data_IF_823842714961
#
_entry.id   IF_823842714961
#
_cell.length_a   1.000
_cell.length_b   1.000
_cell.length_c   1.000
_cell.angle_alpha   90.00
_cell.angle_beta   90.00
_cell.angle_gamma   90.00
#
_symmetry.space_group_name_H-M   'P 1'
#
loop_
_entity.id
_entity.type
_entity.pdbx_description
1 polymer ?
#
# COMPACT_ATOMS: atom_id res chain seq x y z
N UNK A 1 52.98 -16.40 62.44
CA UNK A 1 51.72 -17.10 61.73
C UNK A 1 52.12 -16.05 60.56
N UNK A 2 52.29 -16.49 59.55
CA UNK A 2 52.30 -15.68 58.18
C UNK A 2 51.63 -16.12 57.03
N UNK A 3 50.61 -15.22 56.80
CA UNK A 3 49.61 -15.62 55.52
C UNK A 3 49.89 -15.64 54.19
N UNK A 4 50.62 -16.21 53.79
CA UNK A 4 50.87 -16.31 52.38
C UNK A 4 49.96 -16.18 51.59
N UNK A 5 49.82 -14.97 51.18
CA UNK A 5 48.47 -14.34 49.61
C UNK A 5 49.18 -15.11 48.39
N UNK A 6 48.32 -16.38 48.35
CA UNK A 6 48.29 -17.41 46.93
C UNK A 6 47.84 -16.32 45.83
N UNK A 7 49.58 -15.18 45.29
CA UNK A 7 48.70 -14.31 43.97
C UNK A 7 48.69 -15.50 42.96
N UNK A 8 46.85 -15.25 42.35
CA UNK A 8 46.47 -15.57 41.20
C UNK A 8 47.66 -15.18 40.27
N UNK A 9 47.92 -16.20 39.47
CA UNK A 9 48.55 -15.54 37.97
C UNK A 9 47.48 -15.72 36.95
N UNK A 10 47.35 -13.94 36.78
CA UNK A 10 46.41 -13.90 35.70
C UNK A 10 47.07 -14.10 34.31
N UNK A 11 46.31 -15.20 33.89
CA UNK A 11 46.69 -15.28 32.31
C UNK A 11 45.81 -14.72 31.65
N UNK A 12 46.88 -13.54 30.86
CA UNK A 12 46.57 -12.71 29.74
C UNK A 12 45.66 -13.47 28.93
N UNK A 13 45.02 -12.62 27.76
CA UNK A 13 44.31 -13.46 26.51
C UNK A 13 46.09 -13.29 25.03
N UNK A 14 45.87 -14.94 24.54
CA UNK A 14 47.10 -14.81 23.60
C UNK A 14 45.98 -14.17 22.70
N UNK A 15 47.03 -13.50 21.44
CA UNK A 15 47.07 -12.68 20.22
C UNK A 15 45.84 -13.58 19.55
N UNK A 16 46.30 -14.63 19.35
CA UNK A 16 45.28 -16.24 18.97
C UNK A 16 43.79 -16.02 19.59
N UNK A 17 43.75 -15.95 20.39
CA UNK A 17 42.14 -15.81 21.37
C UNK A 17 41.58 -14.86 20.88
N UNK A 18 42.15 -13.27 20.81
CA UNK A 18 41.45 -12.42 20.57
C UNK A 18 41.30 -12.25 18.62
N UNK A 19 42.04 -12.75 17.77
CA UNK A 19 41.77 -12.74 16.61
C UNK A 19 40.73 -14.02 16.09
N UNK A 20 40.38 -14.76 16.93
CA UNK A 20 39.13 -15.78 16.66
C UNK A 20 38.04 -15.21 17.25
N UNK A 21 38.43 -14.72 18.25
CA UNK A 21 36.99 -13.50 19.06
C UNK A 21 36.42 -12.76 17.69
N UNK A 22 37.31 -11.55 17.66
CA UNK A 22 36.99 -10.97 16.14
C UNK A 22 36.28 -11.44 14.95
N UNK A 23 36.67 -12.99 14.96
CA UNK A 23 35.93 -12.86 13.68
C UNK A 23 34.78 -14.03 13.93
N UNK A 24 35.14 -14.28 15.15
CA UNK A 24 32.64 -14.94 15.54
C UNK A 24 31.91 -13.69 15.71
N UNK A 25 32.93 -12.51 16.20
CA UNK A 25 31.93 -11.26 16.65
C UNK A 25 31.47 -10.56 14.91
N UNK A 26 32.53 -10.82 14.44
CA UNK A 26 32.45 -9.77 12.69
C UNK A 26 31.31 -10.88 12.36
N UNK A 27 31.10 -12.43 12.13
CA UNK A 27 29.91 -13.18 12.08
C UNK A 27 28.53 -13.25 12.52
N UNK A 28 29.07 -12.75 13.47
CA UNK A 28 27.83 -12.41 14.84
C UNK A 28 27.00 -10.89 13.98
N UNK A 29 27.56 -9.86 13.31
CA UNK A 29 27.48 -8.55 13.34
C UNK A 29 26.80 -8.64 11.84
N UNK A 30 27.34 -9.21 11.08
CA UNK A 30 26.87 -9.76 9.51
C UNK A 30 25.50 -10.09 9.65
N UNK A 31 25.23 -11.32 10.66
CA UNK A 31 24.05 -11.97 10.53
C UNK A 31 22.71 -10.64 10.92
N UNK A 32 23.53 -10.52 12.17
CA UNK A 32 22.18 -9.37 12.18
C UNK A 32 22.18 -7.73 11.33
N UNK A 33 23.17 -7.50 10.44
CA UNK A 33 22.97 -6.85 9.67
C UNK A 33 22.33 -7.24 8.18
N UNK A 34 22.33 -8.54 8.02
CA UNK A 34 20.80 -9.30 7.06
C UNK A 34 20.01 -9.01 7.60
N UNK A 35 19.75 -9.20 9.19
CA UNK A 35 18.07 -9.68 9.45
C UNK A 35 17.34 -8.35 9.69
N UNK A 36 18.58 -6.79 10.16
CA UNK A 36 17.89 -5.88 10.07
C UNK A 36 17.77 -5.32 8.36
N UNK A 37 18.32 -5.62 7.20
CA UNK A 37 17.95 -5.51 6.17
C UNK A 37 16.27 -6.17 5.38
N UNK A 38 16.22 -7.44 5.65
CA UNK A 38 14.61 -8.03 5.70
C UNK A 38 13.90 -7.77 6.77
N UNK A 39 13.52 -7.26 7.78
CA UNK A 39 12.96 -6.37 8.72
C UNK A 39 12.33 -5.15 8.11
N UNK A 40 13.29 -3.92 7.23
CA UNK A 40 13.34 -2.84 6.92
C UNK A 40 12.34 -3.47 5.66
N UNK A 41 12.51 -4.48 4.52
CA UNK A 41 12.02 -4.94 3.58
C UNK A 41 10.62 -5.41 3.76
N UNK A 42 10.05 -6.02 4.71
CA UNK A 42 9.07 -6.42 5.68
C UNK A 42 8.28 -5.35 6.14
N UNK A 43 8.69 -4.02 6.59
CA UNK A 43 7.92 -2.92 7.39
C UNK A 43 7.28 -2.34 5.54
N UNK A 44 8.10 -2.05 4.77
CA UNK A 44 7.97 -1.00 3.40
C UNK A 44 6.66 -2.03 2.69
N UNK A 45 6.68 -3.31 2.90
CA UNK A 45 5.85 -4.18 1.76
C UNK A 45 4.02 -4.21 3.28
N UNK A 46 4.61 -4.23 4.01
CA UNK A 46 3.05 -4.10 4.83
C UNK A 46 2.76 -2.63 4.98
N UNK A 47 3.54 -1.48 4.29
CA UNK A 47 3.01 -0.53 4.15
C UNK A 47 2.24 -0.52 2.99
N UNK A 48 2.92 -1.20 2.17
CA UNK A 48 2.20 -1.15 0.61
C UNK A 48 1.23 -1.48 0.34
N UNK A 49 0.68 -2.96 0.98
CA UNK A 49 -0.55 -4.01 1.36
C UNK A 49 -1.44 -2.94 2.43
N UNK A 50 -1.40 -2.10 3.26
CA UNK A 50 -2.04 -1.06 3.58
C UNK A 50 -2.44 -0.04 2.69
N UNK A 51 -1.78 0.46 2.09
CA UNK A 51 -1.94 1.28 1.00
C UNK A 51 -2.54 1.12 0.04
N UNK A 52 -3.00 -0.02 -0.70
CA UNK A 52 -3.62 -1.16 -1.63
C UNK A 52 -4.90 -1.19 -1.20
N UNK A 53 -5.30 -2.20 0.52
CA UNK A 53 -6.53 -2.33 1.19
C UNK A 53 -7.27 -0.66 1.00
N UNK A 54 -6.03 0.28 1.85
CA UNK A 54 -7.11 1.51 1.82
C UNK A 54 -7.43 2.44 0.66
N UNK A 55 -6.70 2.37 -0.78
CA UNK A 55 -7.11 2.76 -1.79
C UNK A 55 -8.63 1.78 -2.80
N UNK A 56 -8.16 0.49 -2.14
CA UNK A 56 -9.66 0.13 -3.21
C UNK A 56 -10.92 -0.13 -1.96
N UNK A 57 -11.02 0.32 -0.50
CA UNK A 57 -11.85 0.51 0.14
C UNK A 57 -12.32 1.89 -0.06
N UNK A 58 -11.21 2.96 -0.56
CA UNK A 58 -11.42 4.54 -0.60
C UNK A 58 -12.56 4.40 -2.20
N UNK A 59 -12.10 4.14 -2.88
CA UNK A 59 -13.12 3.42 -4.50
C UNK A 59 -14.36 3.15 -4.47
N UNK A 60 -14.63 1.80 -3.60
CA UNK A 60 -15.79 0.91 -3.00
C UNK A 60 -16.62 2.46 -2.33
N UNK A 61 -16.16 3.06 -1.40
CA UNK A 61 -16.83 4.26 -0.43
C UNK A 61 -17.08 5.25 -1.60
N UNK A 62 -16.63 5.82 -2.10
CA UNK A 62 -17.14 6.73 -3.05
C UNK A 62 -17.79 6.25 -4.27
N UNK A 63 -18.17 4.92 -4.75
CA UNK A 63 -19.21 4.74 -5.67
C UNK A 63 -20.56 4.29 -4.78
N UNK A 64 -20.11 4.12 -3.50
CA UNK A 64 -21.89 3.37 -2.75
C UNK A 64 -22.27 5.18 -2.43
N UNK A 65 -21.25 5.86 -2.15
CA UNK A 65 -21.38 7.37 -1.73
C UNK A 65 -22.18 7.99 -2.60
N UNK A 66 -21.91 8.25 -3.95
CA UNK A 66 -22.41 8.68 -5.17
C UNK A 66 -23.66 8.21 -5.64
N UNK A 67 -23.93 6.92 -5.07
CA UNK A 67 -25.12 6.24 -5.76
C UNK A 67 -26.18 6.16 -4.44
N UNK A 68 -25.75 6.55 -3.39
CA UNK A 68 -26.72 6.55 -2.48
C UNK A 68 -27.33 8.21 -2.31
N UNK A 69 -26.07 9.05 -2.58
CA UNK A 69 -26.72 10.41 -2.56
C UNK A 69 -27.07 10.88 -3.70
N UNK A 70 -27.24 10.11 -4.97
CA UNK A 70 -27.68 10.35 -6.13
C UNK A 70 -26.92 11.05 -6.99
N UNK A 71 -25.72 11.54 -6.95
CA UNK A 71 -24.58 12.12 -7.30
C UNK A 71 -24.44 11.08 -8.95
N UNK A 72 -24.66 9.68 -8.78
CA UNK A 72 -24.86 9.22 -10.26
C UNK A 72 -25.99 8.64 -10.40
N UNK A 73 -26.30 7.91 -11.74
CA UNK A 73 -27.45 7.53 -11.58
C UNK A 73 -27.22 5.42 -12.55
N UNK A 74 -28.32 5.16 -12.08
CA UNK A 74 -27.76 3.33 -11.79
C UNK A 74 -26.97 2.80 -13.27
N UNK A 75 -27.34 3.35 -14.28
CA UNK A 75 -27.00 3.08 -15.67
C UNK A 75 -25.44 3.24 -15.66
N UNK A 76 -24.99 4.55 -14.73
CA UNK A 76 -23.97 4.87 -14.87
C UNK A 76 -22.38 4.28 -13.47
N UNK A 77 -23.33 3.36 -12.76
CA UNK A 77 -22.64 2.30 -12.35
C UNK A 77 -22.02 1.36 -12.89
N UNK A 78 -21.08 1.61 -14.06
CA UNK A 78 -20.60 0.74 -15.04
C UNK A 78 -19.34 0.54 -15.17
N UNK A 79 -18.40 -0.32 -16.25
CA UNK A 79 -17.61 0.23 -16.65
C UNK A 79 -18.01 1.02 -18.03
N UNK A 80 -17.14 1.91 -18.38
CA UNK A 80 -17.08 2.62 -19.63
C UNK A 80 -16.70 1.32 -20.95
N UNK A 81 -17.38 1.32 -21.87
CA UNK A 81 -16.73 0.39 -22.90
C UNK A 81 -17.67 1.01 -23.99
N UNK A 82 -17.53 0.48 -25.21
CA UNK A 82 -17.94 0.90 -26.47
C UNK A 82 -19.28 0.47 -26.92
N UNK A 83 -19.79 -0.96 -25.79
CA UNK A 83 -21.25 -1.39 -26.03
C UNK A 83 -21.59 -0.08 -24.62
N UNK A 84 -21.35 0.19 -23.81
CA UNK A 84 -21.76 1.27 -22.80
C UNK A 84 -20.89 2.11 -22.49
N UNK A 85 -21.69 3.41 -23.01
CA UNK A 85 -20.82 4.64 -23.36
C UNK A 85 -21.37 5.11 -22.13
N UNK A 86 -22.19 5.09 -21.58
CA UNK A 86 -22.79 5.57 -20.16
C UNK A 86 -22.03 5.15 -19.06
N UNK A 87 -21.88 4.20 -18.65
CA UNK A 87 -20.67 4.08 -17.56
C UNK A 87 -19.62 4.67 -17.32
N UNK A 88 -19.55 4.97 -15.77
CA UNK A 88 -18.18 5.74 -15.34
C UNK A 88 -17.41 5.44 -15.32
N UNK A 89 -16.51 3.88 -15.51
CA UNK A 89 -15.79 3.77 -14.64
C UNK A 89 -14.90 2.68 -15.63
N UNK A 90 -13.19 3.68 -15.45
CA UNK A 90 -12.26 2.95 -16.60
C UNK A 90 -12.52 1.59 -16.51
N UNK A 91 -11.88 0.43 -17.47
CA UNK A 91 -11.93 -0.07 -17.21
C UNK A 91 -10.47 -1.18 -17.27
N UNK A 92 -9.72 -1.97 -16.77
CA UNK A 92 -8.58 -2.27 -16.46
C UNK A 92 -7.55 -1.68 -15.76
N UNK A 93 -6.52 -1.43 -15.72
CA UNK A 93 -5.28 -1.15 -14.41
C UNK A 93 -5.12 0.11 -15.40
N UNK A 94 -5.25 1.01 -14.44
CA UNK A 94 -5.18 2.61 -14.26
C UNK A 94 -4.33 3.21 -13.28
N UNK A 95 -3.36 4.22 -13.64
CA UNK A 95 -2.59 5.23 -12.11
C UNK A 95 -4.04 5.25 -10.95
N UNK A 96 -3.22 5.28 -10.39
CA UNK A 96 -4.39 5.77 -9.01
C UNK A 96 -4.26 7.78 -9.22
N UNK A 97 -4.94 8.16 -9.72
CA UNK A 97 -5.02 9.54 -9.92
C UNK A 97 -6.17 10.28 -8.40
N UNK A 98 -6.10 11.86 -8.73
CA UNK A 98 -7.00 12.25 -7.85
C UNK A 98 -8.29 12.32 -8.33
N UNK A 99 -9.26 12.14 -7.51
CA UNK A 99 -10.55 12.53 -7.68
C UNK A 99 -10.73 13.77 -8.67
N UNK A 100 -11.57 13.34 -9.49
CA UNK A 100 -12.08 14.69 -10.37
C UNK A 100 -12.81 15.77 -9.87
N UNK A 101 -12.71 17.13 -10.07
CA UNK A 101 -13.77 17.86 -9.64
C UNK A 101 -14.96 17.57 -9.61
N UNK A 102 -15.75 17.13 -10.40
CA UNK A 102 -17.43 17.03 -11.40
C UNK A 102 -17.78 16.00 -10.73
N UNK A 103 -16.96 14.71 -10.55
CA UNK A 103 -17.95 13.63 -9.85
C UNK A 103 -17.62 13.31 -8.55
N UNK A 104 -16.39 13.92 -8.05
CA UNK A 104 -15.68 13.17 -6.33
C UNK A 104 -15.18 11.83 -6.82
N UNK A 105 -15.42 11.23 -7.67
CA UNK A 105 -15.23 9.72 -7.83
C UNK A 105 -14.18 9.34 -8.09
N UNK A 106 -13.61 8.31 -7.56
CA UNK A 106 -11.96 7.47 -7.79
C UNK A 106 -12.14 6.36 -9.25
N UNK A 107 -11.24 7.03 -10.04
CA UNK A 107 -11.27 5.94 -11.04
C UNK A 107 -12.60 6.26 -12.26
N UNK A 108 -12.76 6.72 -12.27
CA UNK A 108 -13.86 7.77 -13.32
C UNK A 108 -13.10 8.08 -14.63
N UNK A 109 -13.62 8.19 -15.93
CA UNK A 109 -13.49 8.30 -16.64
C UNK A 109 -13.05 10.23 -16.51
N UNK A 110 -13.53 11.43 -15.91
CA UNK A 110 -13.13 11.91 -15.76
C UNK A 110 -11.89 12.55 -15.36
N UNK A 111 -11.26 11.26 -14.44
CA UNK A 111 -10.29 11.49 -13.95
C UNK A 111 -9.26 11.40 -14.37
N UNK A 112 -9.37 10.71 -15.70
CA UNK A 112 -8.25 10.28 -16.72
C UNK A 112 -6.89 11.21 -16.91
N UNK A 113 -7.54 12.83 -16.75
CA UNK A 113 -6.14 13.75 -16.89
C UNK A 113 -6.26 14.41 -15.33
N UNK A 114 -6.50 13.62 -14.63
CA UNK A 114 -6.24 14.03 -13.49
C UNK A 114 -4.50 13.76 -12.90
N UNK A 115 -3.97 14.89 -11.93
CA UNK A 115 -2.79 14.56 -11.40
C UNK A 115 -2.81 13.30 -10.78
N UNK A 116 -1.55 12.37 -10.92
CA UNK A 116 -1.11 10.65 -9.92
C UNK A 116 -1.58 11.66 -8.37
N UNK A 117 -2.09 10.69 -7.79
CA UNK A 117 -2.32 10.61 -7.02
C UNK A 117 -1.39 10.64 -5.50
N UNK A 118 -1.22 11.68 -4.00
CA UNK A 118 0.11 11.66 -3.39
C UNK A 118 -0.38 11.66 -2.33
N UNK A 119 0.55 10.46 -1.14
CA UNK A 119 0.42 10.98 -0.13
C UNK A 119 1.22 11.53 0.63
N UNK A 120 0.92 12.39 1.36
CA UNK A 120 1.51 13.60 2.27
C UNK A 120 1.90 12.76 3.51
N UNK A 121 3.20 12.95 3.98
CA UNK A 121 3.65 12.47 5.29
C UNK A 121 4.00 12.99 6.21
N UNK A 122 4.14 13.38 7.60
CA UNK A 122 4.48 14.93 8.19
C UNK A 122 5.70 14.74 8.12
N UNK A 123 6.80 16.03 7.75
CA UNK A 123 8.31 16.47 7.48
C UNK A 123 8.57 16.36 9.15
N UNK A 124 9.50 17.10 9.32
CA UNK A 124 10.45 17.01 10.52
C UNK A 124 9.83 17.61 11.82
N UNK A 125 9.04 18.30 11.49
CA UNK A 125 7.68 19.05 12.45
C UNK A 125 7.13 17.92 13.30
N UNK A 126 6.51 16.11 12.46
CA UNK A 126 5.93 15.16 12.65
C UNK A 126 4.62 16.12 12.71
N UNK A 127 3.80 17.37 12.19
CA UNK A 127 2.86 17.94 11.73
C UNK A 127 2.10 17.46 10.31
N UNK A 128 1.03 16.71 9.69
CA UNK A 128 0.62 17.18 8.63
C UNK A 128 -0.19 18.45 8.24
N UNK A 129 -0.49 19.15 7.09
CA UNK A 129 -0.28 20.32 6.35
C UNK A 129 0.40 21.25 6.77
N UNK A 130 1.71 21.10 6.81
CA UNK A 130 2.72 22.34 6.67
C UNK A 130 3.39 22.10 5.37
N UNK A 131 4.67 23.16 5.31
CA UNK A 131 5.65 23.60 4.29
C UNK A 131 6.62 22.68 3.70
N UNK A 132 7.10 21.71 4.95
CA UNK A 132 7.75 20.62 4.86
C UNK A 132 7.25 19.02 5.13
N UNK A 133 6.48 19.14 5.13
CA UNK A 133 5.31 17.71 4.56
C UNK A 133 6.21 17.14 3.09
N UNK A 134 6.41 15.92 2.61
CA UNK A 134 6.53 15.02 2.14
C UNK A 134 6.11 14.36 1.18
N UNK A 135 6.00 14.50 0.15
CA UNK A 135 5.16 14.16 -1.04
C UNK A 135 5.01 12.46 -1.72
N UNK A 136 4.23 11.55 -1.58
CA UNK A 136 5.12 10.14 -1.95
C UNK A 136 3.88 10.04 -3.21
N UNK A 137 4.40 10.21 -4.57
CA UNK A 137 3.50 9.91 -5.69
C UNK A 137 3.38 8.41 -5.64
N UNK A 138 1.74 7.75 -5.89
CA UNK A 138 1.34 6.83 -6.01
C UNK A 138 1.69 5.85 -7.38
N UNK A 139 3.00 6.13 -8.08
CA UNK A 139 3.45 5.74 -9.03
C UNK A 139 3.96 4.33 -9.29
N UNK A 140 4.07 3.68 -8.22
CA UNK A 140 3.41 1.99 -7.89
C UNK A 140 2.86 0.87 -7.93
N UNK A 141 1.58 1.91 -7.87
CA UNK A 141 0.08 1.81 -7.72
C UNK A 141 -0.86 1.79 -9.26
N UNK A 142 -1.26 0.29 -9.19
CA UNK A 142 -2.39 0.63 -10.27
C UNK A 142 -3.65 0.47 -9.54
N UNK A 143 -4.72 0.68 -9.94
CA UNK A 143 -6.14 0.21 -9.65
C UNK A 143 -6.91 0.13 -11.27
N UNK A 144 -7.79 -1.31 -10.84
CA UNK A 144 -8.77 -1.81 -11.81
C UNK A 144 -10.11 -1.87 -11.11
N UNK A 145 -11.41 -1.27 -11.53
CA UNK A 145 -12.71 -1.29 -11.08
C UNK A 145 -13.26 -1.64 -12.04
N UNK A 146 -13.34 -3.45 -11.72
CA UNK A 146 -14.68 -4.11 -12.30
C UNK A 146 -15.95 -4.20 -12.14
N UNK A 147 -17.13 -3.63 -12.80
CA UNK A 147 -18.54 -4.23 -12.39
C UNK A 147 -19.18 -4.65 -13.55
N UNK A 148 -19.83 -5.60 -12.88
CA UNK A 148 -20.18 -6.16 -13.69
C UNK A 148 -21.67 -7.13 -13.21
N UNK A 149 -22.83 -7.16 -14.06
CA UNK A 149 -24.18 -7.18 -13.84
C UNK A 149 -24.46 -8.02 -13.10
N UNK A 150 -25.00 -8.96 -12.02
CA UNK A 150 -25.68 -9.62 -11.43
C UNK A 150 -26.47 -10.74 -12.18
N UNK A 151 -26.11 -11.77 -12.49
CA UNK A 151 -27.26 -12.85 -13.02
C UNK A 151 -28.38 -13.26 -12.83
N UNK A 152 -28.28 -12.94 -11.48
CA UNK A 152 -30.02 -13.60 -10.49
C UNK A 152 -30.61 -12.00 -10.10
N UNK A 153 -29.95 -11.36 -10.46
CA UNK A 153 -30.52 -9.58 -10.11
C UNK A 153 -29.95 -8.59 -11.16
N UNK A 154 -31.14 -8.47 -11.77
CA UNK A 154 -30.75 -7.44 -12.52
C UNK A 154 -30.82 -6.05 -12.17
N UNK A 155 -31.24 -5.29 -10.95
CA UNK A 155 -30.88 -4.39 -9.90
C UNK A 155 -30.04 -4.47 -9.35
N UNK A 156 -29.11 -5.39 -9.24
CA UNK A 156 -27.80 -6.12 -8.61
C UNK A 156 -26.13 -5.66 -9.59
N UNK A 157 -25.29 -5.57 -8.83
CA UNK A 157 -24.35 -5.70 -9.82
C UNK A 157 -22.90 -6.05 -8.85
N UNK A 158 -21.98 -6.79 -9.01
CA UNK A 158 -20.90 -7.04 -8.33
C UNK A 158 -19.66 -6.39 -9.04
N UNK A 159 -19.19 -5.68 -7.53
CA UNK A 159 -17.83 -4.56 -7.89
C UNK A 159 -16.80 -5.30 -7.36
N UNK A 160 -15.86 -5.59 -8.47
CA UNK A 160 -14.60 -6.36 -8.18
C UNK A 160 -13.30 -4.87 -8.40
N UNK A 161 -12.96 -4.67 -7.48
CA UNK A 161 -11.89 -3.70 -6.90
C UNK A 161 -10.39 -4.34 -7.35
N UNK A 162 -9.35 -4.09 -7.92
CA UNK A 162 -7.87 -4.78 -8.12
C UNK A 162 -6.83 -3.57 -7.53
N UNK A 163 -5.92 -3.72 -6.71
CA UNK A 163 -4.59 -2.69 -6.44
C UNK A 163 -3.67 -3.65 -7.35
N UNK A 164 -2.95 -3.19 -7.45
CA UNK A 164 -1.91 -3.47 -7.99
C UNK A 164 -0.46 -2.74 -8.09
N UNK A 165 0.27 -3.62 -6.96
CA UNK A 165 1.74 -2.79 -6.50
C UNK A 165 2.87 -3.73 -6.70
N UNK A 166 4.15 -3.05 -6.72
CA UNK A 166 5.28 -3.98 -6.41
C UNK A 166 6.27 -3.27 -4.74
N UNK A 167 6.62 -4.50 -4.88
CA UNK A 167 6.71 -4.70 -3.39
C UNK A 167 8.27 -5.42 -3.66
N UNK A 168 8.92 -4.31 -4.20
CA UNK A 168 10.74 -4.45 -5.14
C UNK A 168 10.93 -5.50 -5.89
N UNK A 169 10.19 -7.09 -5.53
CA UNK A 169 11.09 -8.15 -6.58
C UNK A 169 9.71 -8.95 -6.90
N UNK A 170 8.26 -8.30 -6.36
CA UNK A 170 7.06 -9.06 -6.74
C UNK A 170 5.97 -8.48 -7.23
N UNK A 171 5.22 -8.29 -7.93
CA UNK A 171 3.81 -7.72 -8.09
C UNK A 171 2.57 -8.64 -7.13
N UNK A 172 2.24 -7.80 -6.51
CA UNK A 172 1.18 -8.42 -5.53
C UNK A 172 -0.34 -7.81 -6.01
N UNK A 173 -1.40 -8.15 -5.68
CA UNK A 173 -2.36 -7.51 -6.05
C UNK A 173 -3.53 -7.39 -4.79
N UNK A 174 -4.27 -7.02 -4.49
CA UNK A 174 -5.06 -6.54 -3.34
C UNK A 174 -6.32 -6.76 -4.14
N UNK A 175 -7.25 -7.51 -3.45
CA UNK A 175 -8.13 -8.01 -4.55
C UNK A 175 -9.72 -7.35 -3.33
N UNK A 176 -10.49 -6.42 -3.25
CA UNK A 176 -12.13 -6.42 -2.91
C UNK A 176 -12.85 -6.53 -3.78
N UNK A 177 -14.32 -7.37 -3.02
CA UNK A 177 -15.31 -7.79 -3.74
C UNK A 177 -16.34 -7.22 -3.10
N UNK A 178 -17.09 -6.76 -3.39
CA UNK A 178 -18.12 -6.03 -3.27
C UNK A 178 -19.45 -6.06 -4.01
N UNK A 179 -20.74 -5.36 -3.34
CA UNK A 179 -22.46 -5.75 -4.23
C UNK A 179 -22.88 -4.53 -3.97
N UNK A 180 -23.61 -3.95 -4.78
CA UNK A 180 -24.66 -2.65 -4.73
C UNK A 180 -25.27 -2.83 -5.43
N UNK A 181 -26.79 -3.04 -5.10
CA UNK A 181 -27.37 -2.28 -5.12
C UNK A 181 -28.67 -1.43 -5.82
N UNK A 182 -30.01 -1.25 -7.03
CA UNK A 182 -30.41 0.07 -7.72
C UNK A 182 -31.32 0.12 -6.01
N UNK A 183 -31.69 -0.56 -5.62
CA UNK A 183 -32.58 0.13 -4.05
C UNK A 183 -32.04 0.47 -3.33
N UNK A 184 -32.50 1.62 -2.95
CA UNK A 184 -31.90 2.42 -1.42
C UNK A 184 -32.78 1.90 0.04
#
# INVERSE_FOLDING_TARGET
MDRVEKRRSQKGFTLLETMIALVVLFIGLLGLAAMLGDALAYMRNSQDDFIAQQKAEEAAEAIFTAKYTNGIQWAQVSNNTVANPQGLFLNGPQPILQPGPISGLVGDVADANQPQETILTPGPDGKLGTADDVQFPLTEFTRSIQITPDANNPNGRNIQIQVFYNTGRFQRTYTLNTYISAFN
#
